data_IF_257580498585
#
_entry.id   IF_257580498585
#
_cell.length_a   1.000
_cell.length_b   1.000
_cell.length_c   1.000
_cell.angle_alpha   90.00
_cell.angle_beta   90.00
_cell.angle_gamma   90.00
#
_symmetry.space_group_name_H-M   'P 1'
#
loop_
_entity.id
_entity.type
_entity.pdbx_description
1 polymer ?
#
# COMPACT_ATOMS: atom_id res chain seq x y z
N UNK A 1 6.85 -21.44 -27.31
CA UNK A 1 6.73 -21.06 -25.88
C UNK A 1 7.44 -19.73 -25.47
N UNK A 2 8.22 -18.85 -25.37
CA UNK A 2 8.60 -17.38 -25.59
C UNK A 2 7.80 -16.47 -25.60
N UNK A 3 6.53 -16.85 -26.76
CA UNK A 3 6.11 -15.55 -26.69
C UNK A 3 4.55 -15.66 -26.52
N UNK A 4 4.21 -16.89 -25.89
CA UNK A 4 2.99 -17.13 -25.08
C UNK A 4 3.27 -16.78 -23.66
N UNK A 5 3.83 -16.59 -23.07
CA UNK A 5 4.60 -15.93 -21.76
C UNK A 5 4.37 -14.81 -21.72
N UNK A 6 4.83 -14.11 -22.59
CA UNK A 6 5.07 -12.21 -22.61
C UNK A 6 3.56 -11.90 -22.88
N UNK A 7 2.65 -12.71 -23.45
CA UNK A 7 1.33 -12.04 -23.53
C UNK A 7 0.34 -12.05 -22.22
N UNK A 8 0.76 -13.42 -20.98
CA UNK A 8 -0.17 -12.94 -19.83
C UNK A 8 -0.33 -11.57 -19.10
N UNK A 9 0.80 -10.71 -19.09
CA UNK A 9 1.11 -9.63 -18.42
C UNK A 9 0.28 -8.61 -19.80
N UNK A 10 0.74 -8.43 -20.82
CA UNK A 10 0.54 -7.44 -21.91
C UNK A 10 -0.60 -7.77 -22.29
N UNK A 11 -1.54 -7.71 -21.83
CA UNK A 11 -3.17 -7.64 -22.82
C UNK A 11 -3.98 -6.71 -22.18
N UNK A 12 -4.77 -6.01 -22.84
CA UNK A 12 -5.66 -5.00 -22.96
C UNK A 12 -6.63 -5.60 -21.81
N UNK A 13 -7.10 -5.40 -20.75
CA UNK A 13 -7.84 -5.79 -19.70
C UNK A 13 -8.99 -5.04 -18.84
N UNK A 14 -10.25 -5.40 -18.58
CA UNK A 14 -10.77 -4.61 -18.17
C UNK A 14 -11.30 -4.28 -16.28
N UNK A 15 -11.47 -3.72 -15.89
CA UNK A 15 -11.17 -3.60 -14.54
C UNK A 15 -11.76 -4.72 -13.99
N UNK A 16 -12.93 -5.45 -13.89
CA UNK A 16 -12.67 -7.06 -13.31
C UNK A 16 -12.01 -7.58 -13.55
N UNK A 17 -11.43 -8.14 -14.78
CA UNK A 17 -10.33 -8.51 -15.44
C UNK A 17 -8.97 -8.83 -15.02
N UNK A 18 -8.49 -7.40 -14.26
CA UNK A 18 -7.71 -6.84 -13.95
C UNK A 18 -7.62 -7.19 -12.09
N UNK A 19 -8.61 -7.56 -11.86
CA UNK A 19 -8.55 -7.68 -10.09
C UNK A 19 -9.12 -9.40 -9.48
N UNK A 20 -9.77 -10.20 -10.69
CA UNK A 20 -9.67 -11.48 -10.75
C UNK A 20 -8.46 -12.33 -11.14
N UNK A 21 -7.61 -11.64 -12.31
CA UNK A 21 -6.43 -12.06 -12.66
C UNK A 21 -5.66 -11.67 -11.04
N UNK A 22 -5.23 -10.77 -10.78
CA UNK A 22 -4.72 -10.27 -9.54
C UNK A 22 -5.07 -11.11 -8.73
N UNK A 23 -6.08 -11.29 -8.07
CA UNK A 23 -6.27 -12.26 -7.08
C UNK A 23 -6.37 -13.79 -7.27
N UNK A 24 -6.09 -14.38 -8.56
CA UNK A 24 -6.33 -15.64 -9.25
C UNK A 24 -4.63 -16.10 -8.89
N UNK A 25 -4.36 -15.44 -9.09
CA UNK A 25 -2.51 -14.98 -9.32
C UNK A 25 -2.14 -15.04 -7.82
N UNK A 26 -2.29 -14.24 -6.95
CA UNK A 26 -2.04 -14.94 -5.52
C UNK A 26 -2.38 -15.82 -4.69
N UNK A 27 -3.87 -15.62 -4.90
CA UNK A 27 -4.33 -17.71 -4.28
C UNK A 27 -3.77 -18.55 -4.71
N UNK A 28 -3.40 -19.12 -6.14
CA UNK A 28 -3.01 -20.05 -6.89
C UNK A 28 -1.45 -19.95 -6.25
N UNK A 29 -1.04 -18.77 -6.42
CA UNK A 29 0.15 -19.48 -6.11
C UNK A 29 0.86 -19.06 -4.28
N UNK A 30 -0.19 -18.88 -3.67
CA UNK A 30 -0.33 -18.35 -2.01
C UNK A 30 1.02 -19.33 -1.37
N UNK A 31 0.77 -20.32 -1.69
CA UNK A 31 1.85 -21.69 -0.87
C UNK A 31 3.17 -20.87 -1.10
N UNK A 32 3.86 -21.00 -2.45
CA UNK A 32 5.17 -19.83 -3.00
C UNK A 32 5.48 -18.98 -2.26
N UNK A 33 4.50 -18.05 -2.49
CA UNK A 33 4.49 -16.49 -1.96
C UNK A 33 4.98 -16.67 -0.71
N UNK A 34 4.01 -17.68 0.29
CA UNK A 34 3.79 -17.49 1.61
C UNK A 34 5.49 -18.11 2.17
N UNK A 35 6.00 -19.13 1.08
CA UNK A 35 7.39 -19.72 1.62
C UNK A 35 8.22 -18.53 1.15
N UNK A 36 8.40 -17.83 0.44
CA UNK A 36 9.79 -16.51 0.15
C UNK A 36 9.26 -15.61 1.23
N UNK A 37 8.17 -15.14 1.75
CA UNK A 37 8.18 -13.90 2.25
C UNK A 37 7.24 -13.98 3.96
N UNK A 38 7.13 -16.02 4.51
CA UNK A 38 7.10 -15.68 5.69
C UNK A 38 8.02 -15.31 6.40
N UNK A 39 9.46 -15.13 6.45
CA UNK A 39 10.30 -14.39 7.28
C UNK A 39 9.89 -13.08 8.09
N UNK A 40 9.86 -11.86 6.12
CA UNK A 40 9.63 -10.59 6.46
C UNK A 40 7.85 -10.41 7.10
N UNK A 41 6.88 -11.31 6.95
CA UNK A 41 6.11 -11.07 7.47
C UNK A 41 6.05 -11.66 9.15
N UNK A 42 6.94 -11.81 9.83
CA UNK A 42 6.84 -12.72 11.19
C UNK A 42 7.88 -11.02 11.48
N UNK A 43 8.63 -10.76 10.75
CA UNK A 43 9.34 -9.21 11.23
C UNK A 43 8.41 -8.34 11.28
N UNK A 44 7.32 -8.16 10.01
CA UNK A 44 6.67 -7.55 9.97
C UNK A 44 5.55 -7.16 10.89
N UNK A 45 4.97 -8.32 11.59
CA UNK A 45 3.98 -9.22 12.95
C UNK A 45 4.74 -8.51 14.31
N UNK A 46 6.11 -8.70 14.15
CA UNK A 46 6.78 -8.03 15.57
C UNK A 46 6.69 -6.60 15.69
N UNK A 47 7.25 -6.35 14.62
CA UNK A 47 7.41 -4.31 14.49
C UNK A 47 5.97 -4.16 15.31
N UNK A 48 4.69 -4.52 14.39
CA UNK A 48 3.32 -4.50 14.29
C UNK A 48 3.04 -4.12 15.24
N UNK A 49 3.11 -5.39 16.49
CA UNK A 49 3.57 -6.00 17.87
C UNK A 49 3.53 -5.17 18.80
N UNK A 50 5.28 -4.83 18.59
CA UNK A 50 5.49 -3.76 19.10
C UNK A 50 4.89 -2.45 19.69
N UNK A 51 4.54 -1.86 18.01
CA UNK A 51 4.08 -0.58 17.86
C UNK A 51 2.79 -0.40 18.82
N UNK A 52 1.54 -1.88 18.79
CA UNK A 52 0.66 -1.57 18.71
C UNK A 52 0.59 -1.76 20.18
N UNK A 53 1.15 -2.35 20.90
CA UNK A 53 1.43 -2.70 21.99
C UNK A 53 1.90 -1.46 23.04
N UNK A 54 3.27 -0.54 22.45
CA UNK A 54 2.86 0.85 23.20
C UNK A 54 2.11 2.36 22.57
N UNK A 55 1.44 1.99 21.76
CA UNK A 55 -0.08 2.61 21.10
C UNK A 55 -0.55 2.69 22.59
N UNK A 56 -1.13 1.01 23.29
CA UNK A 56 -2.30 0.98 24.43
C UNK A 56 -1.44 1.47 26.02
N UNK A 57 -0.39 1.08 25.78
CA UNK A 57 0.57 1.17 27.07
C UNK A 57 1.04 2.43 27.26
N UNK A 58 1.75 2.87 25.93
CA UNK A 58 2.07 4.41 26.26
C UNK A 58 2.19 5.21 25.21
N UNK A 59 0.52 5.55 24.81
CA UNK A 59 0.06 6.72 23.80
C UNK A 59 0.81 8.05 23.56
N UNK A 60 2.09 8.43 24.33
CA UNK A 60 2.87 9.65 23.82
C UNK A 60 4.01 8.66 23.14
N UNK A 61 4.54 7.85 22.92
CA UNK A 61 5.25 7.49 21.70
C UNK A 61 4.91 6.61 20.62
N UNK A 62 4.06 7.33 20.08
CA UNK A 62 3.06 6.68 18.80
C UNK A 62 3.73 7.22 18.18
N UNK A 63 4.09 8.55 18.31
CA UNK A 63 4.99 9.75 17.33
C UNK A 63 6.47 8.36 16.38
N UNK A 64 7.01 7.88 17.69
CA UNK A 64 7.66 6.88 17.46
C UNK A 64 7.77 6.03 16.46
N UNK A 65 6.37 5.45 16.58
CA UNK A 65 6.34 3.95 16.30
C UNK A 65 6.25 4.18 14.27
N UNK A 66 5.60 4.87 14.31
CA UNK A 66 4.89 5.53 12.91
C UNK A 66 5.95 5.77 11.65
N UNK A 67 7.57 5.92 11.79
CA UNK A 67 8.40 6.19 10.87
C UNK A 67 9.12 4.43 10.93
N UNK A 68 8.93 3.75 11.86
CA UNK A 68 9.63 2.15 12.38
C UNK A 68 7.97 1.48 11.35
N UNK A 69 6.87 1.52 11.24
CA UNK A 69 6.37 0.87 10.40
C UNK A 69 6.05 1.17 8.93
N UNK A 70 6.06 2.80 8.55
CA UNK A 70 6.37 3.01 7.20
C UNK A 70 7.25 2.04 6.42
N UNK A 71 8.96 2.14 7.25
CA UNK A 71 9.95 1.33 6.72
C UNK A 71 9.95 0.10 6.53
N UNK A 72 8.97 -0.95 7.54
CA UNK A 72 8.82 -2.08 7.84
C UNK A 72 8.07 -2.44 6.54
N UNK A 73 6.89 -2.00 6.20
CA UNK A 73 5.75 -2.14 5.24
C UNK A 73 6.75 -1.56 3.63
N UNK A 74 7.22 -0.61 3.74
CA UNK A 74 8.08 -0.47 2.43
C UNK A 74 9.07 -1.67 2.36
N UNK A 75 9.49 -2.46 3.55
CA UNK A 75 10.72 -3.97 3.16
C UNK A 75 9.72 -4.61 3.08
N UNK A 76 8.80 -5.14 3.14
CA UNK A 76 7.90 -5.83 3.47
C UNK A 76 7.22 -5.90 1.91
N UNK A 77 6.68 -4.46 1.65
CA UNK A 77 6.38 -4.71 -0.05
C UNK A 77 7.19 -4.91 -1.47
N UNK A 78 8.67 -4.68 -0.89
CA UNK A 78 9.90 -5.08 -1.86
C UNK A 78 9.54 -6.54 -1.47
N UNK A 79 9.32 -7.99 -0.89
CA UNK A 79 9.29 -9.04 -1.34
C UNK A 79 8.14 -9.42 -2.13
N UNK A 80 6.67 -8.99 -2.55
CA UNK A 80 5.96 -8.74 -3.03
C UNK A 80 6.22 -8.20 -4.65
N UNK A 81 6.89 -6.95 -4.91
CA UNK A 81 7.62 -6.58 -5.95
C UNK A 81 8.16 -7.67 -6.35
N UNK A 82 9.90 -8.09 -5.77
CA UNK A 82 10.30 -9.34 -6.27
C UNK A 82 9.80 -10.29 -7.09
N UNK A 83 8.25 -10.69 -6.32
CA UNK A 83 7.67 -11.63 -6.70
C UNK A 83 6.98 -11.66 -8.14
N UNK A 84 6.71 -10.50 -7.90
CA UNK A 84 6.12 -9.64 -9.00
C UNK A 84 6.60 -9.83 -10.50
N UNK A 85 7.90 -9.45 -10.20
CA UNK A 85 9.18 -8.87 -11.65
C UNK A 85 9.63 -10.69 -11.96
N UNK A 86 9.61 -11.14 -10.88
CA UNK A 86 10.02 -13.03 -11.19
C UNK A 86 8.88 -12.99 -12.05
N UNK A 87 7.67 -13.00 -11.65
CA UNK A 87 6.65 -13.55 -12.92
C UNK A 87 6.71 -12.66 -14.09
N UNK A 88 7.21 -11.73 -14.10
CA UNK A 88 7.35 -10.26 -15.76
C UNK A 88 8.12 -11.40 -16.01
N UNK A 89 9.42 -11.60 -15.92
CA UNK A 89 10.60 -12.49 -16.71
C UNK A 89 10.71 -13.68 -16.58
N UNK A 90 9.83 -14.35 -15.85
CA UNK A 90 9.96 -15.96 -16.09
C UNK A 90 8.14 -16.43 -16.31
N UNK A 91 7.19 -15.72 -16.83
CA UNK A 91 5.80 -16.09 -16.48
C UNK A 91 5.41 -17.19 -15.20
N UNK A 92 6.13 -17.26 -14.43
CA UNK A 92 6.15 -17.85 -13.31
C UNK A 92 6.41 -18.09 -12.25
N UNK A 93 5.48 -17.69 -10.93
CA UNK A 93 5.96 -17.09 -9.58
C UNK A 93 6.94 -18.92 -9.12
N UNK A 94 8.17 -18.99 -9.15
CA UNK A 94 9.15 -19.97 -9.03
C UNK A 94 9.77 -19.92 -7.86
N UNK A 95 10.22 -21.07 -7.55
CA UNK A 95 11.28 -20.88 -6.47
C UNK A 95 12.33 -19.81 -5.57
N UNK A 96 12.28 -18.95 -4.93
CA UNK A 96 13.33 -18.38 -4.56
C UNK A 96 14.47 -19.16 -3.85
N UNK A 97 15.34 -19.14 -4.53
CA UNK A 97 16.76 -20.22 -4.08
C UNK A 97 17.17 -19.68 -2.64
N UNK A 98 17.21 -18.51 -1.90
CA UNK A 98 17.95 -18.37 -1.02
C UNK A 98 16.88 -17.04 -0.64
N UNK A 99 16.80 -17.40 0.99
CA UNK A 99 15.80 -16.80 1.91
C UNK A 99 15.86 -15.19 2.38
N UNK A 100 17.50 -14.86 1.98
CA UNK A 100 17.79 -13.59 2.33
C UNK A 100 17.93 -12.86 0.50
N UNK A 101 18.09 -13.61 -0.31
CA UNK A 101 18.45 -12.79 -1.43
C UNK A 101 17.01 -11.57 -1.48
N UNK A 102 17.42 -10.51 -0.59
CA UNK A 102 16.08 -9.56 -1.04
C UNK A 102 17.34 -9.29 -2.24
N UNK A 103 16.13 -9.14 -3.97
CA UNK A 103 17.09 -8.28 -5.09
C UNK A 103 17.13 -6.98 -4.46
N UNK A 104 18.32 -6.20 -4.04
CA UNK A 104 18.74 -5.71 -3.40
C UNK A 104 18.23 -3.96 -4.60
N UNK A 105 18.83 -4.52 -5.21
CA UNK A 105 18.02 -3.45 -6.75
C UNK A 105 16.50 -2.97 -6.33
N UNK A 106 15.13 -4.09 -5.90
CA UNK A 106 14.32 -3.86 -6.19
C UNK A 106 13.85 -3.13 -5.07
N UNK A 107 14.53 -3.49 -4.01
CA UNK A 107 14.32 -2.81 -2.63
C UNK A 107 14.73 -1.59 -2.32
N UNK A 108 15.54 -1.04 -2.86
CA UNK A 108 16.04 0.18 -3.40
C UNK A 108 15.31 1.11 -4.13
N UNK A 109 14.86 0.94 -5.11
CA UNK A 109 14.05 1.33 -5.88
C UNK A 109 13.05 1.30 -4.93
N UNK A 110 11.84 0.40 -4.75
CA UNK A 110 10.95 0.45 -3.55
C UNK A 110 10.61 1.30 -2.44
N UNK A 111 12.28 1.50 -1.76
CA UNK A 111 12.02 2.57 -0.66
C UNK A 111 12.11 3.76 -1.59
N UNK A 112 13.28 4.14 -2.47
CA UNK A 112 13.44 5.51 -3.38
C UNK A 112 11.30 5.73 -3.54
N UNK A 113 11.01 5.07 -4.54
CA UNK A 113 9.76 5.23 -4.31
C UNK A 113 8.57 5.56 -3.31
N UNK A 114 8.55 4.76 -2.19
CA UNK A 114 8.11 4.91 -0.63
C UNK A 114 9.01 6.66 -0.37
N UNK A 115 9.46 6.85 -0.26
CA UNK A 115 10.23 8.32 0.21
C UNK A 115 9.86 9.49 -0.61
N UNK A 116 9.78 9.47 -2.18
CA UNK A 116 9.52 10.39 -3.13
C UNK A 116 7.62 10.52 -2.84
N UNK A 117 6.82 9.47 -2.42
CA UNK A 117 5.38 9.42 -2.22
C UNK A 117 5.08 10.03 -0.72
N UNK A 118 6.32 9.95 0.21
CA UNK A 118 5.99 10.33 1.33
C UNK A 118 6.14 11.92 1.32
N UNK A 119 7.47 12.52 0.38
CA UNK A 119 8.23 13.60 0.18
C UNK A 119 6.66 14.50 -0.46
N UNK A 120 6.09 13.65 -1.27
CA UNK A 120 4.71 14.45 -2.02
C UNK A 120 3.48 14.48 -1.05
N UNK A 121 3.32 13.73 -0.57
CA UNK A 121 2.44 13.76 1.04
C UNK A 121 2.49 14.70 1.83
N UNK A 122 3.68 15.36 2.07
CA UNK A 122 4.02 15.89 3.09
C UNK A 122 3.55 17.46 2.41
N UNK A 123 4.65 17.50 1.31
CA UNK A 123 3.71 18.79 0.79
C UNK A 123 2.33 19.23 0.50
N UNK A 124 2.43 17.97 -0.10
CA UNK A 124 0.46 18.39 0.33
C UNK A 124 -0.35 18.52 1.39
N UNK A 125 0.51 17.59 2.25
CA UNK A 125 -0.48 17.74 3.40
C UNK A 125 0.17 19.14 3.87
N UNK A 126 0.70 19.97 4.13
CA UNK A 126 1.00 21.30 4.22
C UNK A 126 0.45 22.47 3.64
N UNK A 127 0.23 22.21 2.32
CA UNK A 127 -0.96 23.05 1.61
C UNK A 127 -1.77 22.89 1.87
N UNK A 128 -2.18 21.75 2.14
CA UNK A 128 -4.08 21.14 3.32
C UNK A 128 -4.06 21.95 4.11
N UNK A 129 -2.66 22.11 4.81
CA UNK A 129 -2.65 22.96 6.30
C UNK A 129 -3.24 23.90 6.39
N UNK A 130 -2.31 24.32 5.50
CA UNK A 130 -1.96 26.27 4.90
C UNK A 130 -3.94 27.17 4.39
N UNK A 131 -4.08 25.84 3.48
CA UNK A 131 -5.68 26.02 2.79
C UNK A 131 -6.60 25.95 4.24
N UNK A 132 -6.48 25.02 4.78
CA UNK A 132 -7.60 24.83 5.67
C UNK A 132 -7.64 26.15 6.67
N UNK A 133 -6.39 26.32 7.94
CA UNK A 133 -6.55 27.77 8.36
C UNK A 133 -6.61 28.75 7.92
N UNK A 134 -6.28 29.45 6.36
CA UNK A 134 -6.84 30.04 5.85
C UNK A 134 -8.42 30.05 5.26
N UNK A 135 -9.06 28.86 5.05
CA UNK A 135 -10.57 29.35 5.02
C UNK A 135 -11.48 29.27 6.15
N UNK A 136 -10.32 28.56 7.38
CA UNK A 136 -10.87 28.64 8.75
C UNK A 136 -10.99 30.13 9.39
N UNK A 137 -9.99 30.92 8.67
CA UNK A 137 -9.74 32.49 9.06
C UNK A 137 -11.40 33.72 8.11
N UNK A 138 -11.49 33.25 7.12
CA UNK A 138 -11.87 34.07 6.27
C UNK A 138 -13.38 33.56 5.27
N UNK A 139 -13.93 32.35 5.62
CA UNK A 139 -15.43 31.63 5.26
C UNK A 139 -16.13 31.25 6.50
N UNK A 140 -17.16 31.00 5.96
CA UNK A 140 -17.96 30.46 7.40
C UNK A 140 -17.92 29.33 7.15
N UNK A 141 -18.16 28.30 8.72
CA UNK A 141 -17.50 27.31 8.89
C UNK A 141 -18.50 25.85 7.55
N UNK A 142 -19.42 26.21 6.88
CA UNK A 142 -19.85 25.46 6.31
C UNK A 142 -18.58 25.79 5.00
N UNK A 143 -18.85 26.64 4.51
CA UNK A 143 -17.39 27.28 3.24
C UNK A 143 -16.47 26.55 3.46
N UNK A 144 -16.37 26.69 4.67
CA UNK A 144 -14.88 26.31 5.21
C UNK A 144 -14.19 24.78 4.84
N UNK A 145 -15.78 24.07 5.20
CA UNK A 145 -15.32 22.55 4.89
C UNK A 145 -15.97 21.93 4.00
N UNK A 146 -16.34 22.48 3.23
CA UNK A 146 -17.21 21.64 1.82
C UNK A 146 -15.35 22.28 1.32
N UNK A 147 -14.50 23.24 1.62
CA UNK A 147 -13.92 23.95 0.59
C UNK A 147 -12.74 22.54 0.65
N UNK A 148 -12.94 22.76 2.30
CA UNK A 148 -11.74 21.39 2.72
C UNK A 148 -11.79 19.69 2.06
N UNK A 149 -13.22 19.59 1.79
CA UNK A 149 -13.77 17.91 1.32
C UNK A 149 -13.17 18.29 0.01
N UNK A 150 -13.49 19.27 -0.64
CA UNK A 150 -13.60 19.23 -2.24
C UNK A 150 -11.96 19.32 -2.46
N UNK A 151 -10.92 20.07 -1.71
CA UNK A 151 -9.33 19.88 -1.91
C UNK A 151 -8.74 18.96 -1.86
N UNK A 152 -9.34 18.19 -0.66
CA UNK A 152 -9.45 16.61 -0.37
C UNK A 152 -9.26 15.66 -1.74
N UNK A 153 -10.86 15.94 -2.27
CA UNK A 153 -10.84 15.09 -3.24
C UNK A 153 -9.69 15.07 -4.68
N UNK A 154 -9.30 16.54 -4.57
CA UNK A 154 -8.58 17.30 -5.47
C UNK A 154 -7.40 16.51 -5.22
N UNK A 155 -6.80 16.31 -4.15
CA UNK A 155 -5.56 16.19 -4.00
C UNK A 155 -5.09 14.11 -4.24
N UNK A 156 -6.79 13.64 -3.75
CA UNK A 156 -6.67 12.28 -3.71
C UNK A 156 -6.67 11.80 -5.54
N UNK A 157 -7.52 12.41 -6.35
CA UNK A 157 -7.28 12.53 -7.85
C UNK A 157 -6.05 12.80 -8.59
N UNK A 158 -4.60 13.66 -7.98
CA UNK A 158 -3.89 13.83 -8.36
C UNK A 158 -2.85 12.76 -7.76
N UNK A 159 -3.19 12.00 -6.65
CA UNK A 159 -2.26 10.95 -5.90
C UNK A 159 -2.33 9.55 -6.60
N UNK A 160 -3.94 9.40 -7.68
CA UNK A 160 -3.69 8.14 -8.31
C UNK A 160 -2.68 7.42 -9.57
N UNK A 161 -2.24 8.77 -10.13
CA UNK A 161 -1.66 8.22 -11.21
C UNK A 161 -0.20 7.83 -10.31
N UNK A 162 0.35 8.51 -9.70
CA UNK A 162 1.82 7.90 -8.92
C UNK A 162 1.41 6.35 -8.88
N UNK A 163 0.65 5.54 -8.41
CA UNK A 163 0.38 4.25 -8.14
C UNK A 163 0.43 3.73 -9.62
N UNK A 164 0.44 3.79 -10.91
CA UNK A 164 0.76 3.49 -11.80
C UNK A 164 2.35 4.17 -11.92
N UNK A 165 3.18 4.82 -12.01
CA UNK A 165 4.10 5.52 -11.90
C UNK A 165 5.28 4.46 -10.75
N UNK A 166 4.93 4.91 -9.75
CA UNK A 166 5.62 3.74 -8.48
C UNK A 166 5.50 2.21 -9.15
N UNK A 167 4.29 1.43 -9.47
CA UNK A 167 4.54 -0.32 -10.06
C UNK A 167 5.47 0.11 -11.08
N UNK A 168 5.63 1.03 -12.38
CA UNK A 168 6.07 0.83 -13.14
C UNK A 168 7.66 1.04 -13.14
N UNK A 169 7.71 1.80 -12.23
CA UNK A 169 9.40 2.40 -11.62
C UNK A 169 10.33 0.96 -11.13
N UNK A 170 9.35 0.46 -10.41
CA UNK A 170 10.13 -1.03 -9.27
C UNK A 170 10.28 -1.80 -10.49
N UNK A 171 9.08 -2.49 -11.21
CA UNK A 171 9.30 -3.25 -12.03
C UNK A 171 10.26 -3.04 -13.50
N UNK A 172 10.18 -2.09 -13.61
CA UNK A 172 11.45 -1.54 -15.07
C UNK A 172 12.67 -1.04 -14.51
N UNK A 173 13.07 -2.13 -15.36
CA UNK A 173 14.56 -1.82 -14.91
C UNK A 173 15.39 -0.22 -15.52
N UNK A 174 16.48 0.17 -15.46
CA UNK A 174 17.06 0.94 -16.05
C UNK A 174 16.45 2.69 -15.88
N UNK A 175 15.54 2.69 -15.53
CA UNK A 175 14.88 4.29 -15.92
C UNK A 175 14.90 4.84 -14.38
N UNK A 176 15.49 6.57 -14.52
CA UNK A 176 15.01 7.57 -13.09
C UNK A 176 13.54 7.46 -12.69
N UNK A 177 13.40 7.68 -11.29
CA UNK A 177 12.37 8.52 -10.96
C UNK A 177 11.80 9.18 -11.57
N UNK A 178 12.82 10.24 -11.34
CA UNK A 178 11.85 11.54 -12.23
C UNK A 178 12.04 11.47 -13.95
N UNK A 179 12.34 10.86 -14.62
CA UNK A 179 12.15 10.54 -16.13
C UNK A 179 10.55 9.75 -16.07
N UNK A 180 10.79 8.71 -15.14
CA UNK A 180 9.50 8.07 -15.24
C UNK A 180 8.17 9.07 -15.21
N UNK A 181 8.36 9.62 -13.69
CA UNK A 181 7.38 10.37 -13.66
C UNK A 181 6.98 11.51 -13.98
N UNK A 182 8.06 11.99 -14.76
CA UNK A 182 7.59 13.21 -16.01
C UNK A 182 7.10 12.75 -17.56
N UNK A 183 7.48 11.41 -17.87
CA UNK A 183 6.97 10.87 -19.23
C UNK A 183 5.26 10.00 -18.85
N UNK A 184 5.36 9.44 -17.68
CA UNK A 184 4.36 8.49 -17.41
C UNK A 184 3.13 9.01 -16.21
N UNK A 185 3.08 10.07 -15.97
CA UNK A 185 2.15 10.50 -14.67
C UNK A 185 1.21 10.89 -15.75
N UNK A 186 1.23 11.45 -17.06
CA UNK A 186 0.09 12.32 -18.08
C UNK A 186 -0.64 11.21 -18.47
N UNK A 187 0.01 9.75 -18.58
CA UNK A 187 -0.85 8.16 -19.06
C UNK A 187 -1.26 7.93 -17.65
N UNK A 188 -0.97 8.13 -16.77
CA UNK A 188 -1.92 7.42 -15.57
C UNK A 188 -3.17 8.61 -15.45
N UNK A 189 -2.94 9.88 -15.80
CA UNK A 189 -3.79 10.79 -15.59
C UNK A 189 -5.13 10.53 -16.39
N UNK A 190 -4.60 10.40 -17.97
CA UNK A 190 -5.85 10.07 -18.54
C UNK A 190 -6.26 8.85 -18.16
N UNK A 191 -5.93 7.74 -17.65
CA UNK A 191 -6.93 6.66 -17.05
C UNK A 191 -7.05 6.55 -15.53
N UNK A 192 -7.19 7.73 -15.23
CA UNK A 192 -7.53 8.10 -13.04
C UNK A 192 -8.61 7.30 -13.09
N UNK A 193 -9.70 7.04 -13.82
CA UNK A 193 -11.38 6.17 -13.58
C UNK A 193 -10.61 4.72 -13.24
N UNK A 194 -9.92 4.09 -14.27
CA UNK A 194 -9.33 3.19 -14.64
C UNK A 194 -8.71 2.55 -13.38
N UNK A 195 -7.53 3.30 -12.76
CA UNK A 195 -6.66 3.23 -11.63
C UNK A 195 -7.55 3.43 -10.62
N UNK A 196 -8.81 4.36 -10.36
CA UNK A 196 -9.49 4.64 -9.18
C UNK A 196 -10.37 3.32 -8.96
N UNK A 197 -11.19 2.93 -10.09
CA UNK A 197 -11.88 1.57 -9.76
C UNK A 197 -10.78 0.13 -9.48
N UNK A 198 -10.37 -0.41 -10.25
CA UNK A 198 -10.01 -0.86 -9.27
C UNK A 198 -8.87 -0.62 -8.12
N UNK A 199 -8.43 0.07 -7.79
CA UNK A 199 -8.04 1.21 -6.48
C UNK A 199 -8.93 0.67 -5.31
N UNK A 200 -10.09 1.25 -5.18
CA UNK A 200 -11.28 1.30 -4.69
C UNK A 200 -11.84 -0.35 -4.85
N UNK A 201 -12.25 -1.09 -5.46
CA UNK A 201 -12.53 -2.48 -5.33
C UNK A 201 -11.60 -3.02 -4.63
N UNK A 202 -10.29 -2.95 -4.75
CA UNK A 202 -9.51 -3.42 -4.23
C UNK A 202 -9.02 -3.41 -2.81
N UNK A 203 -9.41 -1.96 -2.43
CA UNK A 203 -8.91 -1.17 -1.08
C UNK A 203 -10.72 -1.90 -0.44
N UNK A 204 -11.59 -2.00 -0.83
CA UNK A 204 -13.01 -2.72 -0.49
C UNK A 204 -12.51 -3.42 0.32
N UNK A 205 -12.36 -4.51 -0.48
CA UNK A 205 -11.96 -5.82 -0.59
C UNK A 205 -11.24 -6.22 0.90
N UNK A 206 -9.95 -5.74 0.90
CA UNK A 206 -8.91 -5.38 1.86
C UNK A 206 -9.39 -4.94 3.09
N UNK A 207 -10.67 -4.01 2.94
CA UNK A 207 -10.45 -3.24 4.21
C UNK A 207 -11.89 -4.18 5.07
N UNK A 208 -12.51 -4.94 4.54
CA UNK A 208 -13.73 -5.74 4.94
C UNK A 208 -12.71 -7.09 5.85
N UNK A 209 -11.79 -7.66 4.85
CA UNK A 209 -10.60 -8.52 5.22
C UNK A 209 -9.67 -8.02 6.89
N UNK A 210 -9.59 -6.89 6.47
CA UNK A 210 -8.37 -6.06 7.58
C UNK A 210 -9.39 -5.30 8.70
N UNK A 211 -11.26 -5.29 8.39
CA UNK A 211 -11.70 -4.94 10.35
C UNK A 211 -12.21 -6.07 10.75
N UNK A 212 -12.13 -7.04 9.99
CA UNK A 212 -12.62 -8.49 10.02
C UNK A 212 -11.13 -9.08 11.41
N UNK A 213 -10.38 -8.89 10.49
CA UNK A 213 -8.87 -9.40 11.37
C UNK A 213 -8.42 -8.67 12.42
N UNK A 214 -8.84 -7.52 12.18
CA UNK A 214 -8.13 -6.29 13.59
C UNK A 214 -9.12 -6.43 14.98
N UNK A 215 -10.64 -7.08 14.55
CA UNK A 215 -11.70 -6.72 15.43
C UNK A 215 -10.87 -7.19 17.03
N UNK A 216 -10.05 -8.35 17.31
CA UNK A 216 -9.41 -7.96 18.74
C UNK A 216 -8.84 -7.18 19.15
N UNK A 217 -8.04 -6.72 18.17
CA UNK A 217 -6.93 -5.13 18.93
C UNK A 217 -8.19 -4.23 18.57
N UNK A 218 -9.04 -4.25 17.92
CA UNK A 218 -9.80 -2.83 18.58
C UNK A 218 -10.50 -2.95 19.85
N UNK A 219 -11.10 -3.74 20.27
CA UNK A 219 -10.99 -4.31 21.64
C UNK A 219 -10.66 -3.78 22.32
N UNK A 220 -9.46 -4.63 22.09
CA UNK A 220 -8.31 -4.27 23.32
C UNK A 220 -7.97 -2.83 23.17
N UNK A 221 -7.66 -2.23 21.90
CA UNK A 221 -7.33 -0.56 22.33
C UNK A 221 -8.56 0.14 22.65
N UNK A 222 -10.07 0.20 22.85
CA UNK A 222 -10.58 0.75 23.36
C UNK A 222 -10.72 0.38 24.85
N UNK A 223 -10.57 -0.74 24.95
CA UNK A 223 -10.31 -0.61 26.51
C UNK A 223 -9.02 -0.12 27.09
N UNK A 224 -7.95 -0.14 26.54
CA UNK A 224 -6.99 0.47 26.70
C UNK A 224 -7.28 2.11 26.98
N UNK A 225 -7.73 2.71 25.80
CA UNK A 225 -8.47 4.00 25.72
C UNK A 225 -9.00 4.50 27.18
N UNK A 226 -10.47 3.31 27.40
CA UNK A 226 -11.25 3.88 28.62
C UNK A 226 -10.37 3.33 30.09
N UNK A 227 -9.50 2.82 30.25
CA UNK A 227 -8.56 2.22 31.15
C UNK A 227 -7.96 4.12 31.58
N UNK A 228 -7.02 3.80 30.70
CA UNK A 228 -6.34 5.90 30.73
C UNK A 228 -6.85 6.71 30.95
N UNK A 229 -8.01 6.85 30.25
CA UNK A 229 -9.09 7.93 30.51
C UNK A 229 -9.48 7.90 32.19
N UNK A 230 -9.88 6.95 32.61
CA UNK A 230 -10.46 6.04 34.06
C UNK A 230 -9.29 6.79 35.18
N UNK A 231 -8.02 6.55 34.58
CA UNK A 231 -6.91 6.86 35.43
C UNK A 231 -6.95 8.21 35.60
N UNK A 232 -6.78 9.31 34.33
CA UNK A 232 -6.73 10.73 34.19
C UNK A 232 -8.29 11.48 35.37
N UNK A 233 -9.36 10.24 35.26
CA UNK A 233 -10.57 11.09 36.03
C UNK A 233 -10.14 10.72 37.62
N UNK A 234 -9.15 9.88 37.93
CA UNK A 234 -9.38 9.34 39.34
C UNK A 234 -9.97 8.02 39.70
N UNK A 235 -9.84 7.28 38.70
CA UNK A 235 -10.54 5.75 39.16
C UNK A 235 -9.06 4.93 39.42
N UNK A 236 -9.51 4.41 40.72
CA UNK A 236 -8.01 3.87 41.31
C UNK A 236 -7.88 2.07 40.43
N UNK A 237 -9.14 1.45 39.52
CA UNK A 237 -8.59 0.53 38.41
C UNK A 237 -7.73 0.71 37.68
N UNK A 238 -6.90 0.58 37.87
CA UNK A 238 -5.50 0.55 36.82
C UNK A 238 -5.78 -0.82 35.78
N UNK A 239 -5.31 -0.41 34.35
CA UNK A 239 -5.08 -1.75 33.64
C UNK A 239 -4.96 -3.15 34.57
N UNK A 240 -4.82 -4.34 33.96
CA UNK A 240 -4.34 -5.45 34.87
C UNK A 240 -2.95 -5.57 34.01
N UNK A 241 -1.79 -6.04 35.02
CA UNK A 241 -0.39 -6.31 34.09
C UNK A 241 -0.30 -7.11 33.40
N UNK A 242 -1.49 -8.25 32.83
CA UNK A 242 -1.40 -8.71 31.56
C UNK A 242 -1.34 -8.49 30.54
N UNK A 243 -1.69 -6.88 30.59
CA UNK A 243 -3.10 -6.52 29.22
C UNK A 243 -1.51 -5.98 28.00
N UNK A 244 -0.75 -5.68 28.80
CA UNK A 244 0.17 -5.56 27.61
C UNK A 244 0.65 -6.87 27.13
N UNK A 245 1.09 -8.13 28.17
CA UNK A 245 1.25 -8.99 26.92
C UNK A 245 0.40 -9.77 26.33
N UNK A 246 -0.98 -9.44 26.25
CA UNK A 246 -2.34 -10.07 25.53
C UNK A 246 -2.14 -9.06 24.40
N UNK A 247 -2.06 -7.54 24.48
CA UNK A 247 -2.18 -6.92 23.31
C UNK A 247 -0.95 -7.26 22.20
N UNK A 248 0.40 -7.79 22.74
CA UNK A 248 1.63 -7.94 22.07
C UNK A 248 0.97 -9.13 21.57
N UNK A 249 0.65 -10.29 21.89
CA UNK A 249 0.08 -11.57 21.55
C UNK A 249 -0.96 -11.53 20.41
N UNK A 250 -1.85 -10.71 20.79
CA UNK A 250 -2.85 -10.21 19.51
C UNK A 250 -2.17 -9.88 18.31
N UNK A 251 -1.68 -8.49 18.54
CA UNK A 251 -1.03 -7.25 17.36
C UNK A 251 -0.21 -8.69 17.03
N UNK A 252 0.89 -9.30 17.27
CA UNK A 252 1.36 -10.11 16.44
C UNK A 252 0.93 -11.03 15.45
N UNK A 253 0.07 -11.75 16.20
CA UNK A 253 -0.90 -12.48 15.42
C UNK A 253 -1.96 -11.94 13.85
N UNK A 254 -2.53 -11.02 14.18
CA UNK A 254 -2.86 -9.37 13.78
C UNK A 254 -2.21 -9.18 12.72
N UNK A 255 -0.46 -8.57 13.32
CA UNK A 255 -0.18 -8.13 11.91
C UNK A 255 0.47 -9.08 11.08
N UNK A 256 0.51 -10.69 11.53
CA UNK A 256 1.07 -11.43 10.74
C UNK A 256 -0.08 -11.57 9.69
N UNK A 257 -1.56 -11.68 10.07
CA UNK A 257 -2.54 -11.47 8.77
C UNK A 257 -2.42 -10.34 8.02
N UNK A 258 -2.22 -9.12 8.60
CA UNK A 258 -2.16 -8.27 7.73
C UNK A 258 -1.20 -7.83 6.81
N UNK A 259 0.29 -8.21 6.94
CA UNK A 259 1.00 -8.80 6.07
C UNK A 259 0.26 -9.22 4.47
N UNK A 260 0.02 -10.24 4.86
CA UNK A 260 -0.76 -10.80 3.66
C UNK A 260 -1.65 -10.47 3.03
N UNK A 261 -2.92 -9.80 3.36
CA UNK A 261 -3.81 -8.51 3.49
C UNK A 261 -2.91 -7.60 2.29
N UNK A 262 -2.38 -6.87 3.07
CA UNK A 262 -1.11 -5.86 2.27
C UNK A 262 -0.61 -6.11 1.10
N UNK A 263 -0.23 -7.66 1.23
CA UNK A 263 0.56 -8.28 -0.05
C UNK A 263 -0.19 -8.53 -1.16
N UNK A 264 -1.66 -8.96 -0.92
CA UNK A 264 -2.54 -9.43 -1.50
C UNK A 264 -2.81 -8.17 -2.75
N UNK A 265 -2.93 -6.58 -2.22
CA UNK A 265 -3.01 -5.43 -3.04
C UNK A 265 -2.19 -4.89 -4.22
N UNK A 266 -0.99 -5.58 -3.76
CA UNK A 266 -0.29 -5.55 -5.25
C UNK A 266 -0.31 -6.17 -6.59
N UNK A 267 -0.97 -7.65 -6.34
CA UNK A 267 -1.25 -8.43 -7.53
C UNK A 267 -2.65 -7.26 -8.88
N UNK A 268 -3.52 -6.60 -7.93
CA UNK A 268 -4.30 -6.37 -9.13
C UNK A 268 -3.81 -5.12 -9.36
N UNK A 269 -3.08 -4.47 -9.32
CA UNK A 269 -2.06 -3.98 -9.33
C UNK A 269 -1.30 -3.65 -10.60
N UNK A 270 -0.56 -4.70 -10.45
CA UNK A 270 0.45 -5.37 -11.63
C UNK A 270 -0.79 -5.67 -12.52
N UNK A 271 -1.54 -5.90 -12.53
CA UNK A 271 -2.10 -6.29 -14.08
C UNK A 271 -3.24 -5.12 -14.48
N UNK A 272 -3.43 -3.95 -13.62
CA UNK A 272 -3.40 -2.29 -13.68
C UNK A 272 -2.17 -1.94 -14.38
N UNK A 273 -1.56 -2.40 -14.08
CA UNK A 273 -0.17 -1.45 -14.80
C UNK A 273 -0.20 -2.45 -16.05
N UNK A 274 -0.01 -3.55 -16.21
CA UNK A 274 0.05 -4.20 -17.28
C UNK A 274 -0.82 -3.87 -18.20
N UNK A 275 -1.94 -3.59 -18.28
CA UNK A 275 -3.20 -3.24 -18.89
C UNK A 275 -3.02 -1.81 -19.52
N UNK A 276 -2.81 -0.79 -18.52
CA UNK A 276 -2.23 0.78 -19.27
C UNK A 276 -0.99 0.77 -20.10
N UNK A 277 -0.06 0.12 -19.41
CA UNK A 277 0.91 0.49 -20.22
C UNK A 277 0.98 -0.73 -22.05
N UNK A 278 0.23 -1.60 -22.07
CA UNK A 278 -0.55 -2.73 -23.33
C UNK A 278 -1.20 -1.43 -24.25
N UNK A 279 -2.14 -1.10 -23.34
CA UNK A 279 -2.84 -0.07 -24.15
C UNK A 279 -2.08 1.45 -24.92
N UNK A 280 -1.19 1.86 -24.30
CA UNK A 280 -0.60 2.59 -24.47
C UNK A 280 0.51 2.51 -25.65
N UNK A 281 1.66 1.12 -25.29
CA UNK A 281 1.99 0.27 -26.70
C UNK A 281 1.44 0.39 -28.00
N UNK A 282 0.03 -0.54 -27.94
CA UNK A 282 -0.69 -0.29 -29.74
C UNK A 282 -0.69 1.01 -29.73
N UNK A 283 -1.19 2.36 -29.15
CA UNK A 283 -1.91 3.34 -29.31
C UNK A 283 -0.71 4.13 -30.23
N UNK A 284 0.47 3.70 -29.55
CA UNK A 284 1.84 4.32 -30.46
C UNK A 284 1.94 3.69 -31.67
N UNK A 285 1.56 2.20 -31.63
CA UNK A 285 2.19 1.05 -33.10
C UNK A 285 0.92 1.94 -33.86
N UNK A 286 -0.30 1.93 -33.41
CA UNK A 286 -0.94 2.00 -35.08
C UNK A 286 -0.75 3.99 -35.47
N UNK A 287 -0.21 4.12 -34.54
CA UNK A 287 -0.06 5.95 -34.94
C UNK A 287 1.35 5.57 -35.86
N UNK A 288 2.26 5.05 -35.46
CA UNK A 288 2.79 4.59 -36.19
C UNK A 288 2.47 4.39 -38.04
N UNK A 289 1.82 3.26 -38.10
CA UNK A 289 1.46 2.98 -38.97
C UNK A 289 0.53 3.17 -39.66
N UNK A 290 -0.54 4.79 -39.39
CA UNK A 290 -1.07 5.45 -40.29
C UNK A 290 -0.13 6.81 -40.66
N UNK A 291 0.99 6.96 -40.91
CA UNK A 291 2.40 7.59 -41.28
C UNK A 291 3.03 7.13 -42.31
#
# INVERSE_FOLDING_TARGET
>A
MEKEQEDILQKDRSVRACISSGYRLYTSNFKRIFRYSWVAAIVYAVITSIAGTLMITHPELTFVSLPLFIIIEALFLSYGFAVLKQHQETGSIGWAPRWFSINTHIFVRTIIAWLWTLVICIILGCILAVVGIAAAKYLSSYTAIACFVLFNVLIFVFFLPLLYTNMRYVLTDGISYWQNLHERYGIGMRRWGFIFLILFITALIGSVCAVITSFPAIILSIAGNEANMGYLTGDPYNMPSYIGWLAAAVFLIIGFIQAYIVLSFLFPLYYMYGAIDTHENEKKNFNKSAI
#
